data_IF_912482648124
#
_entry.id   IF_912482648124
#
_cell.length_a   1.000
_cell.length_b   1.000
_cell.length_c   1.000
_cell.angle_alpha   90.00
_cell.angle_beta   90.00
_cell.angle_gamma   90.00
#
_symmetry.space_group_name_H-M   'P 1'
#
loop_
_entity.id
_entity.type
_entity.pdbx_description
1 polymer ?
#
# COMPACT_ATOMS: atom_id res chain seq x y z
N UNK A 1 24.24 -63.23 38.64
CA UNK A 1 23.47 -63.90 37.78
C UNK A 1 22.42 -62.97 38.99
N UNK A 2 21.69 -62.48 38.24
CA UNK A 2 20.32 -62.53 37.55
C UNK A 2 19.20 -62.21 38.56
N UNK A 3 18.01 -61.35 38.52
CA UNK A 3 18.00 -60.55 37.25
C UNK A 3 17.51 -59.56 37.84
N UNK A 4 16.96 -58.55 36.81
CA UNK A 4 16.52 -57.07 37.44
C UNK A 4 15.21 -57.11 36.74
N UNK A 5 14.49 -56.22 37.66
CA UNK A 5 13.01 -56.23 36.89
C UNK A 5 12.31 -54.76 37.16
N UNK A 6 12.40 -54.80 36.10
CA UNK A 6 11.99 -52.80 35.95
C UNK A 6 10.17 -52.83 36.22
N UNK A 7 10.37 -51.53 37.31
CA UNK A 7 9.29 -51.12 37.61
C UNK A 7 9.36 -49.90 36.55
N UNK A 8 8.04 -50.26 35.80
CA UNK A 8 7.55 -48.62 35.02
C UNK A 8 7.01 -47.65 35.97
N UNK A 9 7.13 -46.43 36.15
CA UNK A 9 6.70 -45.59 36.76
C UNK A 9 5.59 -44.76 35.74
N UNK A 10 4.16 -45.53 36.30
CA UNK A 10 3.22 -44.40 35.78
C UNK A 10 2.93 -43.47 36.15
N UNK A 11 3.31 -42.29 35.36
CA UNK A 11 3.09 -40.87 35.59
C UNK A 11 1.31 -40.03 35.19
N UNK A 12 0.48 -40.36 36.67
CA UNK A 12 -0.56 -40.26 36.81
C UNK A 12 -0.84 -38.36 37.02
N UNK A 13 -0.96 -37.54 35.85
CA UNK A 13 -1.52 -36.16 36.36
C UNK A 13 -2.85 -35.72 36.30
N UNK A 14 -3.64 -36.16 37.36
CA UNK A 14 -4.33 -35.61 38.52
C UNK A 14 -3.79 -34.45 39.27
N UNK A 15 -3.59 -33.25 38.62
CA UNK A 15 -3.64 -31.89 39.11
C UNK A 15 -4.39 -31.50 40.20
N UNK A 16 -4.85 -31.44 41.43
CA UNK A 16 -6.00 -30.93 42.06
C UNK A 16 -5.97 -29.89 41.55
N UNK A 17 -7.49 -28.86 41.51
CA UNK A 17 -7.57 -27.86 41.02
C UNK A 17 -7.85 -27.75 42.80
N UNK A 18 -7.29 -26.59 43.36
CA UNK A 18 -7.04 -25.54 44.16
C UNK A 18 -8.30 -24.62 44.30
N UNK A 19 -9.40 -24.59 44.90
CA UNK A 19 -10.78 -24.07 45.55
C UNK A 19 -10.35 -22.14 45.27
N UNK A 20 -10.80 -20.93 44.16
CA UNK A 20 -10.72 -20.11 44.26
C UNK A 20 -10.82 -19.16 45.83
N UNK A 21 -10.02 -18.82 45.75
CA UNK A 21 -10.25 -17.62 47.62
C UNK A 21 -11.12 -16.72 47.37
N UNK A 22 -12.29 -16.60 47.77
CA UNK A 22 -12.66 -15.27 47.80
C UNK A 22 -12.45 -14.04 48.26
N UNK A 23 -11.81 -13.36 46.95
CA UNK A 23 -11.99 -12.26 47.81
C UNK A 23 -13.04 -11.43 48.37
N UNK A 24 -12.66 -10.61 49.58
CA UNK A 24 -13.83 -10.09 50.31
C UNK A 24 -14.11 -8.56 50.04
N UNK A 25 -14.01 -7.99 49.37
CA UNK A 25 -14.00 -6.42 48.54
C UNK A 25 -15.18 -6.44 48.35
N UNK A 26 -15.98 -5.55 49.08
CA UNK A 26 -17.38 -5.19 49.00
C UNK A 26 -17.77 -4.18 47.75
N UNK A 27 -17.12 -4.71 46.36
CA UNK A 27 -17.86 -4.04 44.67
C UNK A 27 -18.16 -4.98 44.17
N UNK A 28 -19.30 -4.53 44.17
CA UNK A 28 -20.03 -6.28 43.25
C UNK A 28 -19.54 -6.30 41.93
N UNK A 29 -18.84 -6.37 41.28
CA UNK A 29 -18.75 -6.73 40.02
C UNK A 29 -18.84 -8.10 39.76
N UNK A 30 -20.33 -7.96 38.80
CA UNK A 30 -20.62 -9.53 38.38
C UNK A 30 -19.52 -9.91 37.38
N UNK A 31 -18.78 -10.84 37.50
CA UNK A 31 -17.88 -11.53 36.37
C UNK A 31 -19.17 -12.03 35.37
N UNK A 32 -19.71 -11.86 34.88
CA UNK A 32 -20.22 -13.34 33.56
C UNK A 32 -19.25 -14.22 32.90
N UNK A 33 -19.21 -15.28 33.55
CA UNK A 33 -18.96 -16.72 32.75
C UNK A 33 -19.76 -16.92 31.97
N UNK A 34 -19.44 -15.95 30.95
CA UNK A 34 -19.97 -16.51 29.42
C UNK A 34 -18.36 -16.55 28.33
N UNK A 35 -18.41 -18.02 28.11
CA UNK A 35 -17.49 -18.13 27.14
C UNK A 35 -17.48 -17.67 25.89
N UNK A 36 -17.78 -16.49 25.13
CA UNK A 36 -17.53 -15.95 24.26
C UNK A 36 -16.24 -15.21 24.07
N UNK A 37 -15.28 -16.27 22.95
CA UNK A 37 -14.12 -15.10 22.82
C UNK A 37 -14.51 -14.29 22.10
N UNK A 38 -13.42 -13.18 21.91
CA UNK A 38 -13.50 -12.29 20.67
C UNK A 38 -13.70 -12.87 19.43
N UNK A 39 -14.94 -12.48 18.51
CA UNK A 39 -14.88 -13.10 16.91
C UNK A 39 -13.36 -12.68 16.54
N UNK A 40 -13.28 -13.59 15.98
CA UNK A 40 -11.95 -13.82 14.93
C UNK A 40 -11.80 -13.25 13.86
N UNK A 41 -11.24 -12.40 12.82
CA UNK A 41 -11.20 -11.70 11.82
C UNK A 41 -11.89 -12.80 10.53
N UNK A 42 -11.41 -13.61 10.45
CA UNK A 42 -12.15 -14.69 9.73
C UNK A 42 -13.54 -14.91 9.47
N UNK A 43 -13.91 -15.27 11.42
CA UNK A 43 -15.14 -15.38 11.21
C UNK A 43 -16.23 -13.95 10.55
N UNK A 44 -15.55 -12.96 10.84
CA UNK A 44 -16.32 -11.63 9.95
C UNK A 44 -15.85 -11.92 8.62
N UNK A 45 -14.98 -12.27 8.34
CA UNK A 45 -14.50 -12.19 6.28
C UNK A 45 -15.60 -13.00 5.99
N UNK A 46 -16.13 -14.19 6.33
CA UNK A 46 -16.41 -15.56 6.12
C UNK A 46 -18.35 -15.10 5.96
N UNK A 47 -18.46 -14.16 6.81
CA UNK A 47 -20.38 -13.14 7.07
C UNK A 47 -19.97 -12.43 5.62
N UNK A 48 -19.20 -11.79 5.46
CA UNK A 48 -18.89 -10.88 4.00
C UNK A 48 -18.55 -11.10 3.20
N UNK A 49 -17.94 -12.61 2.76
CA UNK A 49 -17.26 -12.82 1.24
C UNK A 49 -19.11 -13.46 0.72
N UNK A 50 -19.83 -14.01 1.54
CA UNK A 50 -20.58 -14.77 0.72
C UNK A 50 -21.64 -14.05 -0.19
N UNK A 51 -21.62 -12.85 0.13
CA UNK A 51 -22.65 -11.89 -0.44
C UNK A 51 -21.92 -11.25 -1.86
N UNK A 52 -21.12 -11.83 -2.78
CA UNK A 52 -20.13 -11.74 -3.44
C UNK A 52 -19.83 -12.73 -4.61
N UNK A 53 -20.27 -13.94 -4.24
CA UNK A 53 -19.59 -15.18 -5.50
C UNK A 53 -21.33 -15.58 -5.76
N UNK A 54 -21.71 -15.09 -6.92
CA UNK A 54 -23.27 -15.85 -7.66
C UNK A 54 -23.59 -15.46 -9.10
N UNK A 55 -22.57 -15.59 -10.32
CA UNK A 55 -22.86 -15.72 -11.16
C UNK A 55 -21.53 -16.08 -12.48
N UNK A 56 -21.58 -17.38 -12.89
CA UNK A 56 -21.41 -17.96 -14.14
C UNK A 56 -21.39 -19.54 -14.12
N UNK A 57 -22.80 -20.09 -14.45
CA UNK A 57 -22.32 -21.12 -15.79
C UNK A 57 -21.51 -22.51 -15.65
N UNK A 58 -21.97 -23.41 -16.20
CA UNK A 58 -22.92 -24.34 -17.15
C UNK A 58 -23.69 -25.20 -16.99
N UNK A 59 -24.68 -25.73 -17.26
CA UNK A 59 -25.04 -27.12 -17.95
C UNK A 59 -26.49 -26.58 -18.43
N UNK A 60 -26.67 -28.05 -19.37
CA UNK A 60 -27.93 -27.65 -20.41
C UNK A 60 -28.50 -28.88 -20.20
N UNK A 61 -29.68 -29.00 -21.16
CA UNK A 61 -30.13 -29.96 -21.98
C UNK A 61 -31.18 -29.23 -22.69
N UNK A 62 -31.58 -29.92 -23.90
CA UNK A 62 -32.11 -29.34 -24.98
C UNK A 62 -33.66 -29.52 -25.37
N UNK A 63 -34.41 -29.75 -26.35
CA UNK A 63 -36.02 -30.05 -26.76
C UNK A 63 -36.83 -28.99 -26.46
N UNK A 64 -38.17 -28.83 -27.17
CA UNK A 64 -38.22 -29.01 -28.73
C UNK A 64 -38.91 -27.55 -29.22
N UNK A 65 -39.26 -27.30 -30.56
CA UNK A 65 -40.01 -26.39 -31.55
C UNK A 65 -41.89 -26.52 -30.69
N UNK A 66 -42.59 -25.38 -30.75
CA UNK A 66 -42.48 -24.59 -32.29
C UNK A 66 -43.41 -23.01 -32.01
N UNK A 67 -43.59 -22.20 -32.81
CA UNK A 67 -43.84 -22.27 -34.19
C UNK A 67 -43.69 -20.93 -34.66
N UNK A 68 -43.73 -20.85 -36.20
CA UNK A 68 -43.27 -19.50 -37.37
C UNK A 68 -44.71 -18.56 -37.45
N UNK A 69 -44.32 -17.60 -38.05
CA UNK A 69 -45.47 -16.45 -38.68
C UNK A 69 -45.85 -15.82 -38.27
N UNK A 70 -46.50 -14.22 -38.67
CA UNK A 70 -46.65 -13.86 -39.29
C UNK A 70 -45.93 -12.11 -39.56
N UNK A 71 -45.85 -11.09 -40.01
CA UNK A 71 -45.61 -11.23 -41.85
C UNK A 71 -45.65 -9.60 -41.85
N UNK A 72 -44.07 -9.16 -43.34
CA UNK A 72 -44.12 -7.78 -44.12
C UNK A 72 -44.67 -6.32 -43.21
N UNK A 73 -44.17 -5.76 -43.39
CA UNK A 73 -43.74 -5.00 -44.51
C UNK A 73 -42.67 -3.69 -44.51
N UNK A 74 -42.13 -2.67 -45.43
CA UNK A 74 -41.12 -2.96 -46.36
C UNK A 74 -40.90 -1.37 -47.06
N UNK A 75 -39.62 -1.23 -48.05
CA UNK A 75 -39.13 0.12 -48.65
C UNK A 75 -38.83 0.98 -47.01
N UNK A 76 -37.87 2.26 -47.53
CA UNK A 76 -36.77 2.10 -48.73
C UNK A 76 -35.92 3.15 -49.06
N UNK A 77 -34.80 3.15 -49.52
CA UNK A 77 -33.55 4.33 -49.89
C UNK A 77 -34.38 6.09 -49.79
N UNK A 78 -33.51 6.61 -50.47
CA UNK A 78 -32.15 6.97 -50.77
C UNK A 78 -31.10 8.82 -50.10
N UNK A 79 -30.14 8.64 -49.57
CA UNK A 79 -29.26 9.41 -50.75
C UNK A 79 -28.99 11.27 -50.31
N UNK A 80 -27.85 11.89 -50.17
CA UNK A 80 -27.20 13.00 -50.26
C UNK A 80 -27.92 14.24 -49.73
N UNK A 81 -27.41 15.38 -49.48
CA UNK A 81 -26.13 15.54 -49.59
C UNK A 81 -25.87 17.19 -48.33
N UNK A 82 -24.59 18.01 -48.69
CA UNK A 82 -23.33 18.23 -49.09
C UNK A 82 -22.77 18.98 -48.24
N UNK A 83 -21.76 19.02 -48.58
CA UNK A 83 -20.37 20.04 -48.11
C UNK A 83 -20.75 21.76 -47.76
N UNK A 84 -20.48 22.21 -46.99
CA UNK A 84 -19.29 23.33 -46.79
C UNK A 84 -19.34 24.06 -45.66
N UNK A 85 -18.00 24.48 -45.07
CA UNK A 85 -16.56 24.88 -46.01
C UNK A 85 -15.49 25.76 -45.05
N UNK A 86 -14.60 26.20 -45.04
CA UNK A 86 -13.45 27.36 -44.67
C UNK A 86 -13.10 28.34 -45.29
N UNK A 87 -12.80 29.52 -45.24
CA UNK A 87 -11.69 29.64 -44.49
C UNK A 87 -11.45 31.09 -43.55
N UNK A 88 -10.72 31.47 -42.47
CA UNK A 88 -9.53 31.80 -42.42
C UNK A 88 -9.23 33.14 -42.75
N UNK A 89 -7.99 33.81 -42.38
CA UNK A 89 -8.08 35.47 -41.28
C UNK A 89 -7.30 35.94 -41.84
N UNK A 90 -6.94 37.59 -41.55
CA UNK A 90 -5.88 38.74 -41.64
C UNK A 90 -4.90 38.81 -40.32
N UNK A 91 -3.79 39.14 -40.64
CA UNK A 91 -2.85 39.82 -39.71
C UNK A 91 -2.31 41.24 -40.30
N UNK A 92 -1.89 42.08 -39.68
CA UNK A 92 -0.53 42.69 -40.03
C UNK A 92 0.33 43.34 -38.76
N UNK A 93 1.86 43.17 -38.70
CA UNK A 93 2.76 44.36 -39.29
C UNK A 93 2.79 45.42 -37.97
N UNK A 94 3.68 45.65 -37.29
CA UNK A 94 5.42 45.79 -37.78
C UNK A 94 5.65 47.51 -37.93
N UNK A 95 6.42 48.46 -37.23
CA UNK A 95 7.95 47.93 -36.99
C UNK A 95 8.57 49.35 -36.24
N UNK A 96 10.10 49.04 -35.24
CA UNK A 96 10.73 49.87 -35.08
C UNK A 96 10.48 51.60 -34.44
N UNK A 97 11.50 52.38 -33.74
CA UNK A 97 12.69 52.02 -33.54
C UNK A 97 13.13 52.83 -32.04
N UNK A 98 14.11 52.92 -31.58
CA UNK A 98 15.28 52.34 -31.39
C UNK A 98 16.35 52.35 -30.18
N UNK A 99 17.13 53.09 -29.60
CA UNK A 99 17.77 52.71 -28.58
C UNK A 99 18.80 53.79 -27.74
N UNK A 100 18.73 53.81 -26.15
CA UNK A 100 20.04 54.17 -25.74
C UNK A 100 20.48 53.67 -24.46
N UNK A 101 21.41 53.13 -24.07
CA UNK A 101 22.02 52.22 -22.99
C UNK A 101 22.19 53.21 -21.54
N UNK A 102 21.39 52.31 -20.50
CA UNK A 102 22.71 51.76 -19.31
C UNK A 102 21.82 51.10 -18.22
N UNK A 103 23.01 49.97 -17.95
CA UNK A 103 23.20 49.28 -16.83
C UNK A 103 21.92 48.03 -16.34
N UNK A 104 22.98 46.87 -15.48
CA UNK A 104 22.18 45.77 -15.54
C UNK A 104 21.57 46.14 -14.17
N UNK A 105 20.13 45.25 -13.98
CA UNK A 105 19.74 44.62 -12.77
C UNK A 105 18.76 43.24 -12.90
N UNK A 106 19.04 42.73 -12.28
CA UNK A 106 18.25 41.02 -12.87
C UNK A 106 16.50 41.09 -13.11
N UNK A 107 16.17 40.59 -13.84
CA UNK A 107 14.70 40.65 -14.17
C UNK A 107 13.80 39.79 -13.29
N UNK A 108 13.09 41.04 -12.52
CA UNK A 108 12.56 40.66 -11.13
C UNK A 108 11.10 40.69 -12.03
N UNK A 109 10.25 39.42 -11.48
CA UNK A 109 8.73 38.96 -11.70
C UNK A 109 7.64 40.12 -11.15
N UNK A 110 7.56 41.03 -11.94
CA UNK A 110 6.50 41.86 -11.39
C UNK A 110 5.23 41.03 -11.92
N UNK A 111 4.06 41.56 -10.17
CA UNK A 111 3.27 40.66 -10.77
C UNK A 111 1.88 41.78 -11.09
N UNK A 112 1.26 41.78 -12.26
CA UNK A 112 0.02 42.61 -12.52
C UNK A 112 -0.89 42.75 -11.66
N UNK A 113 -1.16 43.47 -10.62
CA UNK A 113 -2.39 43.66 -9.06
C UNK A 113 -3.15 44.90 -9.73
N UNK A 114 -4.51 44.54 -10.06
CA UNK A 114 -5.38 45.45 -10.71
C UNK A 114 -6.40 45.55 -9.11
N UNK A 115 -6.18 46.99 -8.90
CA UNK A 115 -7.10 48.02 -7.77
C UNK A 115 -7.47 49.38 -8.43
N UNK A 116 -8.63 49.17 -8.10
CA UNK A 116 -9.92 50.01 -8.29
C UNK A 116 -9.67 50.76 -9.58
N UNK A 117 -9.08 50.24 -10.96
CA UNK A 117 -9.12 50.26 -11.78
C UNK A 117 -7.90 51.03 -12.03
N UNK A 118 -6.96 51.29 -11.35
CA UNK A 118 -5.28 51.41 -12.03
C UNK A 118 -4.53 49.87 -11.99
N UNK A 119 -4.09 49.66 -13.03
CA UNK A 119 -2.82 48.19 -13.27
C UNK A 119 -1.54 48.67 -12.62
N UNK A 120 -1.39 48.21 -11.58
CA UNK A 120 -0.22 48.05 -10.71
C UNK A 120 1.08 46.99 -10.49
N UNK A 121 2.03 47.11 -10.96
CA UNK A 121 2.88 46.45 -11.51
C UNK A 121 3.26 46.04 -9.81
N UNK A 122 3.61 45.37 -9.24
CA UNK A 122 4.00 45.34 -7.76
C UNK A 122 4.81 44.12 -8.31
N UNK A 123 5.99 44.60 -7.24
CA UNK A 123 7.06 43.62 -7.29
C UNK A 123 7.36 42.42 -5.66
N UNK A 124 7.93 41.14 -6.26
CA UNK A 124 7.45 39.90 -5.64
C UNK A 124 8.20 40.68 -3.61
N UNK A 125 8.98 41.36 -4.28
CA UNK A 125 9.22 41.80 -2.74
C UNK A 125 8.93 43.35 -2.36
N UNK A 126 7.64 43.51 -2.21
CA UNK A 126 6.86 44.40 -2.47
C UNK A 126 6.16 43.99 -0.59
N UNK A 127 6.67 44.72 0.45
CA UNK A 127 5.98 44.73 1.86
C UNK A 127 4.89 45.08 2.23
N UNK A 128 3.97 44.56 2.05
CA UNK A 128 2.46 44.50 2.48
C UNK A 128 2.22 44.47 3.88
N UNK A 129 1.59 45.60 4.61
CA UNK A 129 0.88 45.27 6.18
C UNK A 129 0.13 44.54 6.34
N UNK A 130 0.24 43.59 6.94
CA UNK A 130 -0.57 42.36 7.68
C UNK A 130 -1.46 42.62 8.74
N UNK A 131 -2.32 42.52 9.26
CA UNK A 131 -2.43 42.63 10.75
C UNK A 131 -3.14 41.36 11.27
N UNK A 132 -1.64 40.40 11.69
CA UNK A 132 -2.02 39.23 12.45
C UNK A 132 -2.39 39.47 14.40
N UNK A 133 -3.21 38.80 14.33
CA UNK A 133 -3.19 38.78 16.05
C UNK A 133 -3.33 40.07 16.95
N UNK A 134 -3.65 41.29 15.78
CA UNK A 134 -3.77 42.72 16.35
C UNK A 134 -2.99 43.54 16.37
N UNK A 135 -1.66 43.03 15.74
CA UNK A 135 -0.21 43.69 15.45
C UNK A 135 -0.05 43.88 13.74
N UNK A 136 0.39 44.54 13.26
CA UNK A 136 0.82 45.07 11.83
C UNK A 136 2.18 44.81 11.70
N UNK A 137 2.18 43.43 10.83
CA UNK A 137 3.85 43.11 10.71
C UNK A 137 3.81 42.80 8.89
N UNK A 138 4.75 43.47 8.80
CA UNK A 138 5.11 44.14 7.04
C UNK A 138 5.78 42.33 6.49
N UNK A 139 4.52 41.84 5.41
CA UNK A 139 4.42 40.73 5.07
C UNK A 139 5.02 40.93 3.43
N UNK A 140 5.93 40.21 3.03
CA UNK A 140 6.59 39.88 1.60
C UNK A 140 5.32 39.07 1.06
N UNK A 141 4.69 39.77 -0.74
CA UNK A 141 3.84 38.90 -1.25
C UNK A 141 3.72 37.68 -1.48
N UNK A 142 5.35 37.09 -1.66
CA UNK A 142 5.69 35.61 -1.47
C UNK A 142 5.37 35.02 -0.16
N UNK A 143 5.24 35.41 0.91
CA UNK A 143 5.01 34.91 2.01
C UNK A 143 3.48 34.60 2.34
N UNK A 144 2.83 35.90 2.18
CA UNK A 144 1.44 35.90 1.85
C UNK A 144 0.80 34.77 1.27
N UNK A 145 1.63 34.78 -0.33
CA UNK A 145 0.99 33.73 -1.02
C UNK A 145 1.28 32.13 -0.43
N UNK A 146 2.25 32.16 0.38
CA UNK A 146 2.60 30.69 0.75
C UNK A 146 1.64 30.35 2.02
N UNK A 147 1.34 31.50 2.56
CA UNK A 147 0.56 31.13 3.74
C UNK A 147 -0.68 30.66 3.54
N UNK A 148 -1.53 31.40 2.45
CA UNK A 148 -2.67 31.10 1.88
C UNK A 148 -2.74 29.84 1.29
N UNK A 149 -1.56 29.66 0.60
CA UNK A 149 -1.74 28.24 0.40
C UNK A 149 -1.38 27.16 1.29
N UNK A 150 -0.77 27.60 2.18
CA UNK A 150 -0.73 26.88 3.58
C UNK A 150 -1.96 26.45 4.34
N UNK A 151 -2.69 27.51 4.59
CA UNK A 151 -4.08 27.74 4.71
C UNK A 151 -5.49 26.73 4.16
N UNK A 152 -5.33 26.84 2.74
CA UNK A 152 -5.79 26.10 2.15
C UNK A 152 -5.59 24.37 1.70
N UNK A 153 -4.47 24.21 1.94
CA UNK A 153 -3.66 22.65 1.88
C UNK A 153 -4.90 21.75 3.79
N UNK A 154 -3.98 22.94 5.00
CA UNK A 154 -4.89 22.92 5.80
C UNK A 154 -6.39 22.59 5.71
N UNK A 155 -7.29 23.37 5.13
CA UNK A 155 -8.43 23.82 5.01
C UNK A 155 -9.14 22.24 4.47
N UNK A 156 -8.71 21.71 3.39
CA UNK A 156 -8.11 20.25 3.13
C UNK A 156 -8.57 19.11 3.79
N UNK A 157 -6.89 19.27 4.43
CA UNK A 157 -6.96 18.24 5.52
C UNK A 157 -7.54 18.29 6.64
N UNK A 158 -8.47 19.44 7.19
CA UNK A 158 -8.71 19.28 8.05
C UNK A 158 -10.83 19.23 7.62
N UNK A 159 -10.97 19.44 6.38
CA UNK A 159 -12.03 18.63 5.89
C UNK A 159 -11.91 17.33 5.60
N UNK A 160 -10.76 16.36 5.18
CA UNK A 160 -10.39 15.10 4.99
C UNK A 160 -10.78 14.11 6.13
N UNK A 161 -9.91 15.35 7.70
CA UNK A 161 -10.38 14.43 8.91
C UNK A 161 -11.75 14.23 9.50
N UNK A 162 -12.91 16.00 9.34
CA UNK A 162 -14.01 15.99 9.74
C UNK A 162 -14.60 14.76 8.97
N UNK A 163 -14.30 14.51 7.67
CA UNK A 163 -15.27 12.97 6.56
C UNK A 163 -14.78 12.41 7.49
N UNK A 164 -13.47 11.39 7.84
CA UNK A 164 -13.07 10.42 8.24
C UNK A 164 -13.79 10.08 9.76
N UNK A 165 -13.49 11.60 10.39
CA UNK A 165 -14.28 10.99 12.14
C UNK A 165 -15.45 11.12 11.76
N UNK A 166 -16.58 11.57 10.75
CA UNK A 166 -18.09 10.87 10.82
C UNK A 166 -18.32 10.17 10.06
N UNK A 167 -17.82 8.83 8.89
CA UNK A 167 -17.91 7.96 8.88
C UNK A 167 -17.04 6.92 9.98
N UNK A 168 -15.75 7.36 10.74
CA UNK A 168 -15.51 6.22 11.44
C UNK A 168 -16.84 6.50 12.74
N UNK A 169 -17.49 7.57 12.86
CA UNK A 169 -18.80 7.78 14.54
C UNK A 169 -19.69 7.06 13.24
N UNK A 170 -20.01 7.23 12.11
CA UNK A 170 -21.56 6.22 11.75
C UNK A 170 -21.09 5.05 11.65
N UNK A 171 -20.22 4.29 11.43
CA UNK A 171 -19.42 2.58 11.87
C UNK A 171 -19.69 2.17 13.53
N UNK A 172 -18.92 3.41 14.13
CA UNK A 172 -19.57 3.09 15.80
C UNK A 172 -20.45 3.12 15.73
N UNK A 173 -21.46 3.62 15.74
CA UNK A 173 -22.79 4.23 15.42
C UNK A 173 -23.31 2.77 15.13
N UNK A 174 -23.45 2.15 14.37
CA UNK A 174 -23.68 1.11 13.14
C UNK A 174 -22.94 -0.36 14.76
N UNK A 175 -22.03 0.01 15.46
CA UNK A 175 -21.47 -1.64 15.77
C UNK A 175 -22.04 -1.33 17.37
N UNK A 176 -22.53 -0.15 18.18
CA UNK A 176 -23.43 0.09 18.76
C UNK A 176 -24.85 -0.69 18.76
N UNK A 177 -25.45 -0.27 17.35
CA UNK A 177 -26.45 -0.58 16.89
C UNK A 177 -26.73 -2.08 16.96
N UNK A 178 -25.44 -3.02 16.57
CA UNK A 178 -25.53 -4.36 16.47
C UNK A 178 -25.40 -5.02 17.78
N UNK A 179 -24.73 -4.66 18.56
CA UNK A 179 -24.27 -4.89 19.52
C UNK A 179 -25.51 -5.15 20.56
N UNK A 180 -26.03 -3.77 20.29
CA UNK A 180 -27.63 -3.61 21.50
C UNK A 180 -28.47 -4.90 20.30
N UNK A 181 -28.66 -5.22 18.94
CA UNK A 181 -29.52 -5.84 18.33
C UNK A 181 -28.99 -7.51 18.77
N UNK A 182 -27.80 -7.45 19.08
CA UNK A 182 -27.04 -8.85 19.64
C UNK A 182 -27.59 -8.93 21.39
N UNK A 183 -27.71 -8.23 21.68
CA UNK A 183 -27.89 -8.22 23.18
C UNK A 183 -29.69 -8.08 23.55
N UNK A 184 -30.41 -7.47 22.70
CA UNK A 184 -31.61 -8.03 22.62
C UNK A 184 -32.23 -8.94 22.24
N UNK A 185 -31.19 -9.63 21.37
CA UNK A 185 -31.25 -10.84 21.33
C UNK A 185 -31.26 -12.36 21.67
N UNK A 186 -30.17 -11.89 22.85
CA UNK A 186 -29.73 -12.74 24.29
C UNK A 186 -30.91 -12.53 24.91
N UNK A 187 -31.10 -11.69 25.52
CA UNK A 187 -32.21 -10.97 26.75
C UNK A 187 -34.06 -11.65 26.17
N UNK A 188 -33.45 -12.17 24.86
CA UNK A 188 -35.32 -12.57 24.26
C UNK A 188 -35.73 -13.91 25.17
N UNK A 189 -36.87 -13.90 25.47
CA UNK A 189 -37.32 -15.10 26.59
C UNK A 189 -37.12 -16.55 25.78
N UNK A 190 -38.10 -16.46 24.39
CA UNK A 190 -38.53 -17.34 23.55
C UNK A 190 -36.87 -17.68 22.56
N UNK A 191 -36.35 -19.16 22.55
CA UNK A 191 -35.32 -19.84 22.11
C UNK A 191 -35.27 -19.57 20.56
N UNK A 192 -36.74 -19.52 20.01
CA UNK A 192 -36.62 -19.73 18.30
C UNK A 192 -36.98 -18.23 18.04
N UNK A 193 -37.45 -17.42 18.88
CA UNK A 193 -37.06 -15.82 18.18
C UNK A 193 -35.84 -14.99 18.55
N UNK A 194 -34.48 -15.81 19.87
CA UNK A 194 -33.59 -15.37 20.19
C UNK A 194 -32.82 -16.04 18.31
N UNK A 195 -33.31 -17.12 18.36
CA UNK A 195 -32.48 -17.73 16.83
C UNK A 195 -32.46 -17.11 15.80
N UNK A 196 -33.81 -16.32 15.45
CA UNK A 196 -34.45 -15.79 14.27
C UNK A 196 -33.84 -14.63 14.45
N UNK A 197 -33.54 -13.80 15.56
CA UNK A 197 -32.79 -12.51 15.83
C UNK A 197 -30.95 -12.10 15.48
N UNK A 198 -30.92 -13.73 15.78
CA UNK A 198 -29.62 -13.58 15.67
C UNK A 198 -29.11 -13.83 13.88
N UNK A 199 -30.16 -14.77 13.54
CA UNK A 199 -30.03 -14.90 11.76
C UNK A 199 -30.09 -13.84 11.06
N UNK A 200 -31.02 -12.94 11.49
CA UNK A 200 -31.51 -11.32 10.99
C UNK A 200 -30.30 -10.15 10.88
N UNK A 201 -29.35 -10.56 12.49
CA UNK A 201 -28.03 -9.97 12.52
C UNK A 201 -27.11 -10.21 11.71
N UNK A 202 -27.26 -11.68 11.40
CA UNK A 202 -25.99 -12.33 10.33
C UNK A 202 -26.30 -11.84 8.88
N UNK A 203 -27.62 -11.24 8.63
CA UNK A 203 -28.16 -10.75 7.47
C UNK A 203 -29.07 -11.78 6.52
N UNK A 204 -29.36 -12.74 7.27
CA UNK A 204 -29.84 -13.94 6.92
C UNK A 204 -31.64 -13.48 7.25
N UNK A 205 -32.31 -13.67 5.96
CA UNK A 205 -33.81 -13.94 6.06
C UNK A 205 -34.43 -14.81 7.19
N UNK A 206 -35.08 -14.05 8.01
CA UNK A 206 -35.73 -15.55 9.13
C UNK A 206 -36.42 -16.19 8.59
N UNK A 207 -37.56 -15.70 7.75
CA UNK A 207 -38.53 -16.60 7.12
C UNK A 207 -37.99 -18.33 6.59
N UNK A 208 -36.54 -17.57 5.63
CA UNK A 208 -35.92 -18.50 4.71
C UNK A 208 -34.88 -19.40 5.81
N UNK A 209 -34.05 -18.79 6.75
CA UNK A 209 -33.76 -19.31 7.70
C UNK A 209 -34.33 -20.62 8.50
N UNK A 210 -35.83 -20.28 8.81
CA UNK A 210 -37.01 -21.18 9.66
C UNK A 210 -36.94 -21.77 8.87
N UNK A 211 -37.09 -21.88 7.64
CA UNK A 211 -37.41 -23.07 6.56
C UNK A 211 -36.51 -24.08 6.34
N UNK A 212 -35.09 -23.53 6.05
CA UNK A 212 -33.82 -24.36 6.18
C UNK A 212 -33.79 -25.24 7.39
N UNK A 213 -33.87 -24.35 8.59
CA UNK A 213 -33.81 -24.96 9.99
C UNK A 213 -34.68 -25.96 10.47
N UNK A 214 -36.00 -26.06 9.83
CA UNK A 214 -37.26 -26.56 9.65
C UNK A 214 -37.03 -28.03 9.49
N UNK A 215 -36.32 -27.82 8.04
CA UNK A 215 -35.96 -29.17 6.71
C UNK A 215 -34.96 -29.86 7.21
N UNK A 216 -33.70 -28.71 7.87
CA UNK A 216 -32.67 -29.53 8.41
C UNK A 216 -33.12 -30.65 9.69
N UNK A 217 -33.94 -29.81 10.53
CA UNK A 217 -34.64 -30.46 11.63
C UNK A 217 -34.74 -31.67 11.90
N UNK A 218 -36.02 -31.75 10.86
CA UNK A 218 -36.79 -33.05 10.37
C UNK A 218 -36.53 -34.42 9.73
N UNK A 219 -35.45 -34.00 9.01
CA UNK A 219 -34.60 -35.27 8.74
C UNK A 219 -33.71 -35.81 10.15
N UNK A 220 -32.99 -34.81 10.77
CA UNK A 220 -32.74 -35.07 11.40
C UNK A 220 -33.34 -35.72 13.20
N UNK A 221 -34.26 -35.20 13.22
CA UNK A 221 -35.63 -35.71 14.51
C UNK A 221 -35.89 -37.40 13.59
N UNK A 222 -36.51 -37.32 12.16
CA UNK A 222 -36.37 -38.51 11.69
C UNK A 222 -35.31 -39.94 11.72
N UNK A 223 -33.74 -39.34 11.69
CA UNK A 223 -33.09 -39.93 12.16
C UNK A 223 -32.67 -40.91 13.11
N UNK A 224 -33.02 -39.50 13.73
CA UNK A 224 -32.90 -39.28 15.74
C UNK A 224 -34.28 -41.45 16.24
N UNK A 225 -35.95 -40.60 15.58
CA UNK A 225 -36.49 -41.76 15.97
C UNK A 225 -36.42 -42.89 15.64
N UNK A 226 -35.81 -43.03 14.34
CA UNK A 226 -35.24 -44.75 14.24
C UNK A 226 -33.99 -45.14 14.84
N UNK A 227 -33.27 -44.42 15.11
CA UNK A 227 -32.17 -45.10 16.09
C UNK A 227 -32.85 -45.37 16.90
N UNK A 228 -31.71 -46.90 18.20
CA UNK A 228 -32.16 -47.16 19.12
C UNK A 228 -31.96 -46.59 20.27
N UNK A 229 -31.78 -46.82 21.52
CA UNK A 229 -31.02 -46.20 22.67
C UNK A 229 -29.82 -46.01 22.50
N UNK A 230 -29.36 -47.31 22.11
CA UNK A 230 -27.77 -47.03 22.42
C UNK A 230 -27.10 -46.54 21.58
N UNK A 231 -27.62 -46.37 20.27
CA UNK A 231 -27.30 -45.41 18.99
C UNK A 231 -27.27 -43.75 19.17
N UNK A 232 -28.82 -43.68 19.65
CA UNK A 232 -28.50 -42.06 20.53
C UNK A 232 -27.54 -42.07 21.55
N UNK A 233 -27.35 -43.14 22.17
CA UNK A 233 -26.03 -41.78 23.11
C UNK A 233 -24.56 -42.32 22.40
N UNK A 234 -24.44 -42.98 21.14
CA UNK A 234 -23.38 -43.30 20.68
C UNK A 234 -23.30 -41.53 19.55
N UNK A 235 -24.71 -41.33 18.77
CA UNK A 235 -24.74 -40.08 18.15
C UNK A 235 -24.61 -38.45 19.02
N UNK A 236 -25.09 -38.93 20.37
CA UNK A 236 -24.96 -37.79 21.13
C UNK A 236 -23.60 -37.54 21.70
N UNK A 237 -22.91 -38.52 22.17
CA UNK A 237 -21.42 -38.50 22.11
C UNK A 237 -20.26 -38.27 20.83
N UNK A 238 -21.20 -38.95 19.80
CA UNK A 238 -20.00 -37.98 18.43
C UNK A 238 -20.60 -36.66 18.34
N UNK A 239 -21.47 -35.95 18.89
CA UNK A 239 -21.86 -34.55 18.25
C UNK A 239 -21.23 -34.09 19.11
N UNK A 240 -20.95 -34.42 20.69
CA UNK A 240 -20.49 -33.71 21.58
C UNK A 240 -18.62 -33.74 21.13
N UNK A 241 -18.21 -34.75 20.92
CA UNK A 241 -16.85 -34.98 20.81
C UNK A 241 -16.40 -34.12 19.22
N UNK A 242 -17.34 -33.77 18.45
CA UNK A 242 -17.66 -32.84 17.32
C UNK A 242 -17.36 -31.37 17.42
N UNK A 243 -17.66 -30.86 18.90
CA UNK A 243 -18.28 -29.92 19.33
C UNK A 243 -16.84 -29.35 19.66
N UNK A 244 -16.36 -30.71 21.01
CA UNK A 244 -14.88 -30.03 21.39
C UNK A 244 -13.89 -29.93 20.44
N UNK A 245 -14.04 -31.06 19.17
CA UNK A 245 -12.86 -31.09 18.05
C UNK A 245 -13.02 -29.67 17.28
N UNK A 246 -14.07 -28.63 17.11
CA UNK A 246 -14.27 -27.46 16.24
C UNK A 246 -13.91 -26.80 17.79
N UNK A 247 -13.94 -26.83 18.84
CA UNK A 247 -13.35 -25.67 19.66
C UNK A 247 -11.78 -25.55 19.90
N UNK A 248 -11.10 -27.25 19.71
CA UNK A 248 -9.79 -27.27 19.56
C UNK A 248 -9.03 -26.58 18.35
N UNK A 249 -10.27 -27.05 16.83
CA UNK A 249 -9.22 -26.74 16.07
C UNK A 249 -9.40 -24.70 15.80
N UNK A 250 -10.46 -24.61 16.17
CA UNK A 250 -10.26 -22.93 16.34
C UNK A 250 -9.55 -22.34 17.15
N UNK A 251 -9.38 -22.82 18.14
CA UNK A 251 -7.71 -22.40 19.52
C UNK A 251 -6.60 -22.62 18.93
N UNK A 252 -6.46 -23.88 18.13
CA UNK A 252 -5.31 -24.36 17.20
C UNK A 252 -5.19 -23.18 16.36
N UNK A 253 -6.26 -22.80 15.34
CA UNK A 253 -6.35 -21.89 14.36
C UNK A 253 -5.74 -20.73 14.83
N UNK A 254 -6.32 -19.67 16.06
CA UNK A 254 -6.21 -18.55 16.73
C UNK A 254 -4.83 -18.50 17.29
N UNK A 255 -4.29 -19.51 17.53
CA UNK A 255 -2.83 -20.21 18.13
C UNK A 255 -1.97 -19.58 16.92
N UNK A 256 -2.08 -20.58 15.38
CA UNK A 256 -1.56 -20.02 14.27
C UNK A 256 -0.96 -19.40 13.79
N UNK A 257 -2.11 -17.70 14.16
CA UNK A 257 -2.37 -16.96 13.46
C UNK A 257 -1.64 -15.94 14.71
N UNK A 258 -1.69 -15.76 15.75
CA UNK A 258 -1.25 -15.26 16.84
C UNK A 258 0.42 -15.67 16.45
N UNK A 259 1.11 -16.99 16.58
CA UNK A 259 2.36 -17.08 15.96
C UNK A 259 2.81 -16.49 15.12
N UNK A 260 2.11 -16.29 13.93
CA UNK A 260 2.54 -15.89 12.53
C UNK A 260 2.99 -14.64 12.16
N UNK A 261 1.21 -13.78 12.98
CA UNK A 261 1.90 -12.71 13.57
C UNK A 261 3.13 -11.80 14.54
N UNK A 262 3.19 -12.51 15.31
CA UNK A 262 4.62 -12.66 16.70
C UNK A 262 5.21 -12.68 15.31
N UNK A 263 5.73 -13.98 15.13
CA UNK A 263 7.36 -13.67 13.38
C UNK A 263 6.75 -12.74 12.84
N UNK A 264 6.03 -12.50 12.50
CA UNK A 264 5.84 -11.42 11.08
C UNK A 264 6.65 -9.98 11.97
N UNK A 265 5.79 -9.53 12.78
CA UNK A 265 6.63 -8.17 13.86
C UNK A 265 7.67 -8.36 14.45
N UNK A 266 8.46 -9.59 14.83
CA UNK A 266 9.88 -9.70 15.18
C UNK A 266 10.81 -10.00 13.95
N UNK A 267 10.05 -9.92 13.22
CA UNK A 267 10.87 -9.83 11.48
C UNK A 267 11.36 -8.25 10.92
N UNK A 268 9.60 -7.72 11.21
CA UNK A 268 9.97 -6.16 10.77
C UNK A 268 10.66 -5.61 11.78
N UNK A 269 10.91 -6.07 13.61
CA UNK A 269 11.92 -5.13 14.13
C UNK A 269 13.61 -5.72 13.63
N UNK A 270 13.67 -7.11 13.91
CA UNK A 270 15.02 -7.07 13.06
C UNK A 270 15.76 -6.26 11.70
N UNK A 271 14.24 -6.31 10.89
CA UNK A 271 15.08 -5.45 9.62
C UNK A 271 15.05 -4.56 10.27
N UNK A 272 14.15 -3.47 10.68
CA UNK A 272 14.27 -2.03 11.08
C UNK A 272 15.45 -1.82 11.80
N UNK A 273 15.91 -2.69 12.58
CA UNK A 273 17.00 -2.52 13.73
C UNK A 273 18.29 -2.63 12.98
N UNK A 274 18.54 -4.07 11.72
CA UNK A 274 19.94 -3.48 10.94
C UNK A 274 19.90 -2.76 10.03
N UNK A 275 18.95 -2.09 9.77
CA UNK A 275 19.00 -1.40 8.58
C UNK A 275 18.80 0.45 9.10
N UNK A 276 18.81 0.22 10.38
CA UNK A 276 18.72 1.81 11.15
C UNK A 276 17.83 2.57 10.49
N UNK A 277 16.19 1.80 10.48
CA UNK A 277 14.91 2.56 10.43
C UNK A 277 14.31 2.77 11.46
N UNK A 278 13.47 4.08 11.63
CA UNK A 278 12.36 4.34 12.81
C UNK A 278 11.05 3.28 12.45
N UNK A 279 10.55 3.77 13.13
CA UNK A 279 8.87 3.31 12.87
C UNK A 279 8.08 3.85 12.32
N UNK A 280 8.13 5.23 12.39
CA UNK A 280 7.39 6.17 11.60
C UNK A 280 7.68 6.44 9.91
N UNK A 281 9.15 6.44 9.77
CA UNK A 281 9.99 5.80 8.39
C UNK A 281 9.03 4.87 8.18
N UNK A 282 9.56 3.81 8.79
CA UNK A 282 8.60 2.41 8.07
C UNK A 282 7.29 2.81 7.80
N UNK A 283 6.68 2.88 8.79
CA UNK A 283 5.12 2.91 8.42
C UNK A 283 4.36 3.98 7.34
N UNK A 284 5.25 4.93 7.16
CA UNK A 284 4.96 6.25 6.40
C UNK A 284 5.28 5.68 4.85
N UNK A 285 6.35 4.74 5.11
CA UNK A 285 7.11 4.50 3.53
C UNK A 285 5.55 3.05 3.01
N UNK A 286 5.74 2.11 4.11
CA UNK A 286 4.34 1.00 3.94
C UNK A 286 3.07 1.86 3.52
N UNK A 287 2.18 3.15 4.17
CA UNK A 287 1.72 3.97 3.57
C UNK A 287 1.75 4.57 2.20
N UNK A 288 2.78 4.78 1.91
CA UNK A 288 3.25 5.44 0.11
C UNK A 288 2.80 4.25 -1.02
N UNK A 289 3.49 2.92 -0.58
CA UNK A 289 3.49 2.03 -0.94
C UNK A 289 2.13 1.53 -1.17
N UNK A 290 1.19 1.25 0.02
CA UNK A 290 0.01 0.76 -0.43
C UNK A 290 -1.12 1.85 -1.08
N UNK A 291 -0.74 3.26 -1.06
CA UNK A 291 -0.96 3.90 -1.58
C UNK A 291 -0.91 3.87 -3.41
N UNK A 292 0.08 3.74 -3.41
CA UNK A 292 0.57 3.67 -4.84
C UNK A 292 0.34 2.25 -5.49
N UNK A 293 0.17 1.23 -5.21
CA UNK A 293 -0.35 -0.37 -5.17
C UNK A 293 -1.98 0.03 -5.36
N UNK A 294 -2.73 0.95 -4.46
CA UNK A 294 -3.71 1.01 -4.47
C UNK A 294 -4.50 1.91 -6.18
N UNK A 295 -3.63 2.97 -6.36
CA UNK A 295 -3.79 3.63 -7.66
C UNK A 295 -3.31 3.28 -8.61
N UNK A 296 -2.35 1.94 -8.62
CA UNK A 296 -2.26 1.51 -9.86
C UNK A 296 -3.09 0.58 -9.93
N UNK A 297 -3.90 -0.25 -8.97
CA UNK A 297 -4.60 -1.33 -9.18
C UNK A 297 -6.20 -0.67 -10.08
N UNK A 298 -6.52 0.43 -9.68
CA UNK A 298 -7.35 1.24 -9.53
C UNK A 298 -7.08 1.43 -11.62
N UNK A 299 -6.09 1.98 -11.80
CA UNK A 299 -5.99 2.87 -13.17
C UNK A 299 -5.71 1.81 -14.32
N UNK A 300 -5.53 0.36 -13.99
CA UNK A 300 -5.29 -0.70 -14.97
C UNK A 300 -5.66 -2.07 -14.22
N UNK A 301 -6.58 -2.47 -15.02
CA UNK A 301 -6.95 -3.54 -14.56
C UNK A 301 -6.47 -4.84 -14.39
N UNK A 302 -5.48 -4.88 -14.93
CA UNK A 302 -4.92 -6.16 -15.12
C UNK A 302 -3.40 -6.00 -14.08
N UNK A 303 -3.59 -5.11 -13.50
CA UNK A 303 -2.64 -4.93 -12.38
C UNK A 303 -2.55 -5.68 -11.36
N UNK A 304 -1.67 -6.69 -11.05
CA UNK A 304 -2.13 -7.39 -9.83
C UNK A 304 -0.85 -6.35 -9.24
N UNK A 305 -1.36 -6.54 -7.44
CA UNK A 305 -0.84 -5.55 -6.74
C UNK A 305 0.64 -6.58 -6.19
N UNK A 306 1.65 -6.50 -6.03
CA UNK A 306 2.60 -7.19 -5.47
C UNK A 306 2.59 -7.04 -4.26
N UNK A 307 3.09 -8.52 -3.33
CA UNK A 307 2.79 -8.73 -2.09
C UNK A 307 3.50 -7.54 -1.22
N UNK A 308 3.35 -6.56 -0.15
CA UNK A 308 4.07 -5.79 -0.05
C UNK A 308 4.28 -6.64 1.48
N UNK A 309 6.20 -6.90 1.49
CA UNK A 309 7.23 -7.63 2.51
C UNK A 309 7.65 -6.60 3.22
N UNK A 310 8.13 -6.75 4.70
CA UNK A 310 9.00 -6.05 5.41
C UNK A 310 10.65 -5.40 4.18
N UNK A 311 10.89 -6.59 3.92
CA UNK A 311 12.30 -6.33 2.54
C UNK A 311 12.07 -5.41 1.66
N UNK A 312 10.85 -5.26 0.78
CA UNK A 312 10.07 -4.63 -0.22
C UNK A 312 10.38 -2.83 0.68
N UNK A 313 9.86 -2.78 1.63
CA UNK A 313 9.28 -1.83 2.28
C UNK A 313 10.68 -1.26 2.31
N UNK A 314 11.67 -1.80 3.54
CA UNK A 314 13.35 -1.60 3.62
C UNK A 314 14.20 -1.59 2.39
N UNK A 315 13.78 -1.99 1.17
CA UNK A 315 14.70 -1.47 -0.11
C UNK A 315 14.45 0.17 -0.44
N UNK A 316 12.96 -0.23 -0.65
CA UNK A 316 12.76 1.38 -1.14
C UNK A 316 13.11 2.40 -0.24
N UNK A 317 13.14 2.01 0.85
CA UNK A 317 13.64 3.09 1.79
C UNK A 317 15.27 3.17 2.12
N UNK A 318 16.23 2.67 1.67
CA UNK A 318 17.42 2.42 1.83
C UNK A 318 17.58 3.17 0.13
N UNK A 319 16.51 2.63 -0.78
CA UNK A 319 16.62 3.24 -2.07
C UNK A 319 16.03 5.00 -1.97
N UNK A 320 15.60 5.63 -1.08
CA UNK A 320 15.34 7.06 -1.04
C UNK A 320 16.23 7.42 0.10
N UNK A 321 17.15 6.99 0.48
CA UNK A 321 18.38 7.42 1.40
C UNK A 321 19.61 7.67 0.36
N UNK A 322 19.79 6.82 -0.26
CA UNK A 322 20.45 6.99 -1.89
C UNK A 322 20.05 7.91 -2.70
N UNK A 323 19.08 7.75 -2.84
CA UNK A 323 18.49 8.70 -3.97
C UNK A 323 18.63 10.48 -3.36
N UNK A 324 18.38 10.63 -2.16
CA UNK A 324 18.58 12.35 -1.73
C UNK A 324 19.37 12.23 -1.80
N UNK A 325 20.58 11.87 -1.05
CA UNK A 325 22.22 11.65 -1.09
C UNK A 325 22.80 12.47 -2.42
N UNK A 326 22.24 11.04 -3.40
CA UNK A 326 23.12 11.38 -5.21
C UNK A 326 22.20 12.87 -5.36
N UNK A 327 20.96 12.70 -4.86
CA UNK A 327 20.25 14.17 -5.61
C UNK A 327 21.08 15.41 -4.84
N UNK A 328 21.19 15.63 -4.01
CA UNK A 328 21.77 16.34 -3.17
C UNK A 328 23.52 16.91 -3.88
N UNK A 329 23.87 15.68 -3.77
CA UNK A 329 25.45 15.98 -4.40
C UNK A 329 25.19 16.87 -5.95
N UNK A 330 24.18 16.15 -6.95
CA UNK A 330 23.97 16.25 -7.77
C UNK A 330 23.57 18.16 -7.86
N UNK A 331 22.73 18.08 -7.50
CA UNK A 331 22.50 19.52 -7.45
C UNK A 331 23.43 20.93 -7.29
N UNK A 332 24.42 20.13 -6.03
CA UNK A 332 25.60 21.21 -6.16
C UNK A 332 26.56 20.95 -7.41
N UNK A 333 26.72 19.95 -8.02
CA UNK A 333 27.52 20.17 -9.15
C UNK A 333 27.08 21.29 -10.50
N UNK A 334 25.64 21.38 -10.25
CA UNK A 334 25.35 22.03 -11.56
C UNK A 334 25.35 21.99 -13.36
N UNK A 335 25.21 20.40 -13.57
CA UNK A 335 25.71 19.93 -14.08
C UNK A 335 25.16 19.91 -15.45
N UNK A 336 23.74 21.36 -15.76
CA UNK A 336 23.09 21.28 -16.81
C UNK A 336 22.16 20.47 -17.34
N UNK A 337 22.12 19.29 -16.52
CA UNK A 337 21.36 18.31 -17.49
C UNK A 337 19.40 18.72 -17.50
N UNK A 338 19.20 18.14 -18.56
CA UNK A 338 17.26 18.22 -18.88
C UNK A 338 17.28 17.20 -17.33
N UNK A 339 15.69 17.41 -16.87
CA UNK A 339 15.02 16.77 -15.42
C UNK A 339 14.98 14.83 -15.90
N UNK A 340 14.87 15.00 -17.10
CA UNK A 340 14.46 13.15 -17.64
C UNK A 340 15.66 12.68 -17.50
N UNK A 341 16.75 13.20 -18.38
CA UNK A 341 18.64 13.16 -18.03
C UNK A 341 19.30 12.72 -16.88
N UNK A 342 18.84 13.59 -15.90
CA UNK A 342 19.23 13.70 -14.77
C UNK A 342 18.23 12.39 -13.85
N UNK A 343 16.92 12.48 -14.11
CA UNK A 343 16.04 11.36 -13.19
C UNK A 343 16.68 10.39 -13.34
N UNK A 344 16.71 9.66 -15.10
CA UNK A 344 17.36 8.73 -15.44
C UNK A 344 18.70 8.05 -14.98
N UNK A 345 20.18 9.01 -15.25
CA UNK A 345 20.77 8.45 -14.61
C UNK A 345 20.97 8.75 -12.89
N UNK A 346 19.64 9.39 -12.40
CA UNK A 346 20.24 8.93 -11.01
C UNK A 346 19.22 7.53 -10.17
N UNK A 347 18.34 7.42 -11.30
CA UNK A 347 17.80 5.84 -10.96
C UNK A 347 18.89 4.61 -11.23
N UNK A 348 19.48 5.15 -12.09
CA UNK A 348 20.27 3.77 -13.02
C UNK A 348 21.83 3.72 -11.81
N UNK A 349 22.12 5.10 -11.08
CA UNK A 349 22.78 5.23 -10.24
C UNK A 349 22.59 4.14 -8.63
N UNK A 350 21.43 5.11 -8.57
CA UNK A 350 20.54 4.37 -7.13
C UNK A 350 20.51 2.67 -7.30
N UNK A 351 20.13 2.26 -7.96
CA UNK A 351 20.02 1.09 -8.37
C UNK A 351 21.45 0.02 -8.20
N UNK A 352 22.79 0.46 -9.13
CA UNK A 352 23.95 0.08 -8.82
C UNK A 352 24.61 0.04 -7.76
N UNK A 353 24.34 1.58 -7.11
CA UNK A 353 24.71 1.73 -5.85
C UNK A 353 24.28 0.75 -4.60
N UNK A 354 22.70 0.76 -4.71
CA UNK A 354 22.13 -0.37 -3.74
C UNK A 354 22.92 -1.92 -3.68
N UNK A 355 22.88 -2.24 -5.45
CA UNK A 355 23.33 -3.38 -5.82
C UNK A 355 24.43 -3.96 -5.46
N UNK A 356 25.18 -3.05 -5.45
CA UNK A 356 26.52 -3.16 -5.14
C UNK A 356 26.91 -2.91 -3.25
N UNK A 357 25.92 -2.36 -2.65
CA UNK A 357 25.75 -1.69 -0.76
C UNK A 357 26.75 -0.95 -0.23
N UNK A 358 26.27 0.05 -1.22
CA UNK A 358 27.04 1.21 -0.84
C UNK A 358 26.24 2.16 0.08
N UNK A 359 26.82 3.21 1.28
CA UNK A 359 26.04 4.03 1.87
C UNK A 359 25.81 5.14 1.59
N UNK A 360 24.50 5.83 2.18
CA UNK A 360 24.49 7.01 1.46
C UNK A 360 25.15 8.08 1.53
N UNK A 361 26.23 7.85 2.79
CA UNK A 361 27.65 8.80 2.74
C UNK A 361 28.72 8.64 1.62
N UNK A 362 28.51 7.74 1.01
CA UNK A 362 29.75 7.01 0.14
C UNK A 362 29.58 7.55 -0.94
N UNK A 363 27.81 8.00 -1.70
CA UNK A 363 27.43 8.62 -2.94
C UNK A 363 27.47 9.69 -3.13
N UNK A 364 28.19 10.43 -2.15
CA UNK A 364 28.63 11.93 -2.34
C UNK A 364 29.90 11.93 -3.42
N UNK A 365 30.70 10.36 -3.31
CA UNK A 365 31.89 10.49 -3.61
C UNK A 365 32.10 9.96 -4.76
N UNK A 366 31.36 9.16 -4.93
CA UNK A 366 30.67 8.04 -6.33
C UNK A 366 30.63 9.70 -7.36
N UNK A 367 29.20 10.59 -7.12
CA UNK A 367 28.79 11.30 -8.17
C UNK A 367 30.43 12.09 -8.12
N UNK A 368 31.05 12.42 -7.84
CA UNK A 368 32.12 13.15 -8.08
C UNK A 368 33.41 12.70 -8.73
N UNK A 369 33.50 11.29 -8.44
CA UNK A 369 34.24 10.62 -8.95
C UNK A 369 33.47 10.41 -10.51
N UNK A 370 32.22 10.02 -10.67
CA UNK A 370 31.35 10.05 -12.33
C UNK A 370 30.99 11.54 -12.92
N UNK A 371 30.82 12.16 -12.32
CA UNK A 371 30.59 13.58 -12.66
C UNK A 371 31.46 14.85 -12.23
N UNK A 372 31.86 14.92 -12.03
CA UNK A 372 32.26 16.27 -10.66
C UNK A 372 33.99 16.36 -10.55
N UNK A 373 34.53 16.92 -10.03
CA UNK A 373 35.35 17.44 -9.69
C UNK A 373 36.49 16.70 -9.69
N UNK A 374 36.52 15.04 -9.49
CA UNK A 374 37.66 14.17 -9.30
C UNK A 374 37.38 13.74 -10.75
N UNK A 375 36.66 13.84 -11.55
CA UNK A 375 36.56 13.54 -13.19
C UNK A 375 37.29 14.03 -14.14
N UNK A 376 37.10 15.52 -13.76
CA UNK A 376 37.63 16.85 -14.54
C UNK A 376 39.48 16.85 -13.77
N UNK A 377 39.97 16.32 -12.44
CA UNK A 377 41.15 15.80 -11.84
C UNK A 377 41.61 14.97 -12.80
N UNK A 378 41.01 13.69 -12.83
CA UNK A 378 41.91 12.66 -13.92
C UNK A 378 41.65 12.86 -15.44
N UNK A 379 41.17 13.28 -15.83
CA UNK A 379 40.77 13.56 -17.28
C UNK A 379 41.97 15.04 -17.50
N UNK A 380 42.24 16.03 -16.13
CA UNK A 380 43.38 17.16 -16.57
C UNK A 380 44.48 16.10 -16.26
N UNK A 381 44.80 15.27 -15.16
CA UNK A 381 46.33 14.49 -15.44
C UNK A 381 46.70 13.54 -16.28
N UNK A 382 45.38 12.85 -16.71
CA UNK A 382 46.05 12.04 -18.04
C UNK A 382 46.13 13.22 -19.21
N UNK A 383 45.89 14.16 -19.19
CA UNK A 383 46.41 15.22 -20.62
C UNK A 383 47.53 15.97 -19.61
N UNK A 384 47.70 15.70 -18.86
CA UNK A 384 48.89 16.57 -18.04
C UNK A 384 50.12 15.34 -18.96
N UNK A 385 49.69 14.11 -18.36
CA UNK A 385 50.65 13.11 -18.85
C UNK A 385 50.77 12.68 -20.07
N UNK A 386 49.78 12.88 -20.98
CA UNK A 386 50.04 12.56 -22.26
C UNK A 386 50.97 13.89 -22.90
N UNK A 387 50.36 15.01 -22.20
CA UNK A 387 51.49 16.23 -22.44
C UNK A 387 53.04 16.15 -22.21
N UNK A 388 53.61 15.65 -21.06
CA UNK A 388 55.00 15.44 -20.62
C UNK A 388 55.36 14.47 -21.30
N UNK A 389 54.50 13.61 -21.64
CA UNK A 389 54.96 12.19 -22.81
C UNK A 389 54.73 12.64 -24.43
N UNK A 390 54.20 13.84 -24.90
CA UNK A 390 54.51 14.67 -26.07
C UNK A 390 55.84 15.26 -26.02
N UNK A 391 56.11 16.21 -24.80
CA UNK A 391 57.16 17.06 -24.85
C UNK A 391 58.26 16.81 -24.54
N UNK A 392 58.71 15.56 -23.64
CA UNK A 392 59.98 14.77 -23.43
C UNK A 392 60.32 13.49 -24.56
N UNK A 393 59.13 13.50 -25.80
CA UNK A 393 59.16 12.44 -26.01
C UNK A 393 58.47 11.51 -25.28
N UNK A 394 58.25 10.34 -26.72
CA UNK A 394 57.70 8.73 -25.85
C UNK A 394 59.23 8.02 -24.92
N UNK A 395 59.36 8.50 -23.91
CA UNK A 395 60.37 7.59 -22.76
C UNK A 395 60.52 6.32 -23.52
N UNK A 396 61.57 5.74 -23.82
CA UNK A 396 61.58 4.71 -24.60
C UNK A 396 60.97 3.47 -23.89
N UNK A 397 60.11 3.15 -24.43
CA UNK A 397 59.11 1.29 -23.96
C UNK A 397 60.03 1.09 -23.51
N UNK A 398 60.50 0.22 -22.91
CA UNK A 398 61.34 -0.66 -22.46
C UNK A 398 61.65 -1.56 -23.19
N UNK A 399 62.36 -2.04 -24.21
CA UNK A 399 62.81 -2.94 -24.72
C UNK A 399 62.17 -4.23 -24.01
N UNK A 400 61.14 -4.75 -24.49
CA UNK A 400 60.82 -6.29 -23.31
C UNK A 400 62.32 -7.03 -23.95
N UNK A 401 62.73 -7.12 -23.05
CA UNK A 401 64.37 -8.28 -22.93
C UNK A 401 64.00 -9.63 -23.45
N UNK A 402 64.05 -9.82 -24.70
CA UNK A 402 63.61 -11.36 -25.77
C UNK A 402 63.47 -12.22 -24.72
N UNK A 403 62.28 -13.41 -24.15
CA UNK A 403 62.29 -14.21 -24.46
C UNK A 403 60.60 -15.03 -24.51
N UNK A 404 60.11 -14.57 -25.69
CA UNK A 404 58.73 -16.07 -26.01
C UNK A 404 58.95 -16.31 -27.59
N UNK A 405 59.37 -17.18 -27.83
CA UNK A 405 59.16 -17.72 -29.03
C UNK A 405 57.57 -17.86 -29.36
N UNK A 406 57.37 -16.99 -30.58
CA UNK A 406 55.81 -16.75 -31.08
C UNK A 406 56.12 -16.99 -32.69
N UNK A 407 55.89 -18.06 -32.83
CA UNK A 407 56.23 -18.74 -34.43
C UNK A 407 54.87 -18.04 -34.88
N UNK A 408 55.76 -17.85 -36.32
CA UNK A 408 53.85 -16.89 -36.82
C UNK A 408 53.36 -17.91 -37.81
N UNK A 409 51.90 -18.47 -37.26
CA UNK A 409 51.13 -19.22 -38.04
C UNK A 409 50.78 -18.81 -39.07
N UNK A 410 51.08 -19.73 -40.55
CA UNK A 410 51.42 -19.77 -41.36
C UNK A 410 49.28 -19.75 -41.79
N UNK A 411 48.69 -19.12 -43.28
CA UNK A 411 47.48 -19.22 -42.94
C UNK A 411 47.14 -20.62 -43.99
N UNK A 412 48.24 -21.63 -44.07
CA UNK A 412 47.73 -22.55 -45.16
C UNK A 412 46.92 -24.01 -44.19
N UNK A 413 47.22 -23.68 -42.93
CA UNK A 413 46.14 -24.44 -42.80
C UNK A 413 44.72 -24.98 -41.74
N UNK A 414 44.21 -24.11 -42.20
CA UNK A 414 42.42 -24.07 -42.92
C UNK A 414 41.87 -24.64 -43.91
#
# INVERSE_FOLDING_TARGET
MSEAATGAGSTNPNINVTNPTTSNDGKGRIEIESGGGPLTFDELEQVLGDKKRGKSKDDKPKQDKSQDLTSDSDKGKTAKSDAKEKPEPKAKESKDSEKSDAEEKPARKTVKAKFQDTDLELDDETLIPVTVNGKEEMWTLKELRADKSGKVAWDKQFTELSKSKKEIGTKELKLQEISNKIRDAFEEPDSDMKMFKMAQIAGVDPIQFRQKFLNDNISLLEKFYAMSEDERKADALAYEAKIQKHRADTLEESSKQEQAHRALSAKIDSLRASHQVSEEEFASRYEQIEAYERQMAAKYSDYKPAQITPERIIETIEKDRLWNATEERIKTLSLGWNEETKRKNLLNMVDKAYTLGFKPNEMAEMVDELWGSKRTQRTIEAKQKQKDEFLHGKKDVPKVGGNSESEPLFFDEI
#
